data_IF_393747948786
#
_entry.id   IF_393747948786
#
_cell.length_a   1.000
_cell.length_b   1.000
_cell.length_c   1.000
_cell.angle_alpha   90.00
_cell.angle_beta   90.00
_cell.angle_gamma   90.00
#
_symmetry.space_group_name_H-M   'P 1'
#
loop_
_entity.id
_entity.type
_entity.pdbx_description
1 polymer ?
#
# COMPACT_ATOMS: atom_id res chain seq x y z
N UNK A 1 -0.83 1.54 2.56
CA UNK A 1 -0.57 0.44 1.35
C UNK A 1 0.61 1.02 0.58
N UNK A 2 1.61 1.30 1.01
CA UNK A 2 2.66 2.05 0.32
C UNK A 2 4.32 1.46 0.40
N UNK A 3 3.18 0.79 -1.46
CA UNK A 3 4.21 0.05 -2.13
C UNK A 3 4.90 0.90 -2.90
N UNK A 4 6.40 0.71 -2.68
CA UNK A 4 7.47 0.62 -3.39
C UNK A 4 8.63 1.03 -2.76
N UNK A 5 9.09 0.60 -1.93
CA UNK A 5 11.06 0.39 -2.24
C UNK A 5 11.07 -0.98 -2.20
N UNK A 6 11.41 -1.43 -3.38
CA UNK A 6 11.89 -3.00 -3.82
C UNK A 6 12.83 -3.18 -2.32
N UNK A 7 13.16 -4.40 -2.05
CA UNK A 7 14.35 -4.92 -1.05
C UNK A 7 15.45 -4.85 -2.01
N UNK A 8 16.37 -4.09 -1.18
CA UNK A 8 18.07 -4.44 -1.44
C UNK A 8 18.35 -5.09 -1.02
N UNK A 9 18.26 -7.05 -1.06
CA UNK A 9 18.94 -8.09 -0.64
C UNK A 9 20.82 -7.72 -0.47
N UNK A 10 21.12 -7.90 0.35
CA UNK A 10 22.44 -7.36 0.68
C UNK A 10 23.11 -9.19 0.84
N UNK A 11 23.44 -9.84 0.83
CA UNK A 11 24.12 -10.99 0.68
C UNK A 11 25.34 -10.77 1.80
N UNK A 12 26.02 -10.92 2.58
CA UNK A 12 27.43 -10.65 3.38
C UNK A 12 28.45 -12.39 3.73
N UNK A 13 29.66 -11.57 3.42
CA UNK A 13 30.49 -11.29 3.17
C UNK A 13 31.83 -12.10 2.54
N UNK A 14 32.46 -11.38 1.25
CA UNK A 14 33.59 -11.40 1.48
C UNK A 14 34.55 -10.28 1.67
N UNK A 15 35.55 -10.27 2.42
CA UNK A 15 36.03 -9.11 2.88
C UNK A 15 37.07 -8.48 1.71
N UNK A 16 36.91 -7.29 1.38
CA UNK A 16 38.10 -6.90 0.19
C UNK A 16 37.90 -5.36 0.73
N UNK A 17 38.79 -4.67 1.88
CA UNK A 17 39.31 -3.81 2.21
C UNK A 17 39.72 -3.06 1.12
N UNK A 18 38.60 -2.09 0.61
CA UNK A 18 38.78 -1.15 -0.35
C UNK A 18 39.80 -0.09 0.38
N UNK A 19 40.24 0.57 0.22
CA UNK A 19 40.66 2.27 0.38
C UNK A 19 39.90 3.00 0.01
N UNK A 20 39.71 3.99 1.15
CA UNK A 20 38.67 5.03 1.04
C UNK A 20 39.59 6.37 0.84
N UNK A 21 40.16 6.83 0.12
CA UNK A 21 40.60 7.82 -0.65
C UNK A 21 39.97 8.96 -1.39
N UNK A 22 39.21 9.55 -0.75
CA UNK A 22 38.20 10.72 -0.77
C UNK A 22 37.27 11.30 0.11
N UNK A 23 37.38 12.10 1.11
CA UNK A 23 36.35 12.42 2.15
C UNK A 23 35.34 13.43 1.71
N UNK A 24 34.41 13.10 0.84
CA UNK A 24 33.84 14.32 0.25
C UNK A 24 32.29 14.14 1.07
N UNK A 25 32.65 14.94 2.33
CA UNK A 25 31.00 14.87 3.24
C UNK A 25 30.14 15.92 2.99
N UNK A 26 28.89 15.34 2.98
CA UNK A 26 27.69 15.88 1.93
C UNK A 26 26.78 16.21 3.19
N UNK A 27 26.33 17.31 3.61
CA UNK A 27 25.52 18.13 4.48
C UNK A 27 23.79 18.02 4.20
N UNK A 28 22.78 17.79 4.57
CA UNK A 28 21.71 17.94 4.30
C UNK A 28 21.14 19.18 4.05
N UNK A 29 20.94 19.72 3.11
CA UNK A 29 20.70 21.83 3.74
C UNK A 29 19.52 22.05 4.51
N UNK A 30 18.39 21.25 4.33
CA UNK A 30 17.18 20.99 5.48
C UNK A 30 17.44 20.89 6.40
N UNK A 31 18.14 19.72 7.09
CA UNK A 31 17.78 19.09 7.99
C UNK A 31 19.24 19.59 8.92
N UNK A 32 20.41 20.09 8.03
CA UNK A 32 22.11 20.45 8.78
C UNK A 32 22.58 19.11 9.27
N UNK A 33 22.36 17.68 9.02
CA UNK A 33 22.87 16.31 9.13
C UNK A 33 23.65 15.62 8.32
N UNK A 34 24.58 15.43 8.43
CA UNK A 34 25.52 14.87 7.81
C UNK A 34 24.64 13.54 7.11
N UNK A 35 25.23 13.30 5.69
CA UNK A 35 24.32 12.17 4.36
C UNK A 35 25.21 11.05 4.53
N UNK A 36 25.44 9.90 5.48
CA UNK A 36 26.00 8.99 5.40
C UNK A 36 26.62 8.75 4.09
N UNK A 37 27.95 7.87 3.59
CA UNK A 37 28.26 7.68 2.49
C UNK A 37 27.43 6.47 1.90
N UNK A 38 26.77 5.81 2.85
CA UNK A 38 25.63 4.64 2.24
C UNK A 38 24.48 5.35 1.99
N UNK A 39 23.86 6.14 2.62
CA UNK A 39 22.85 6.36 2.19
C UNK A 39 22.32 7.56 1.34
N UNK A 40 21.54 7.45 0.59
CA UNK A 40 20.80 8.29 -1.09
C UNK A 40 20.71 9.54 -0.30
N UNK A 41 21.70 10.30 -1.64
CA UNK A 41 21.48 11.96 -1.65
C UNK A 41 20.88 12.72 -2.95
N UNK A 42 20.14 13.65 -2.40
CA UNK A 42 19.29 14.09 -3.66
C UNK A 42 19.97 15.58 -4.03
N UNK A 43 20.46 16.04 -5.26
CA UNK A 43 20.91 16.81 -5.36
C UNK A 43 20.18 18.03 -6.46
N UNK A 44 19.95 18.97 -6.14
CA UNK A 44 19.56 19.86 -7.13
C UNK A 44 20.01 20.50 -8.39
N UNK A 45 19.11 20.29 -9.35
CA UNK A 45 20.55 20.39 -10.66
C UNK A 45 20.08 22.36 -10.97
N UNK A 46 19.35 22.73 -9.91
CA UNK A 46 19.06 24.33 -10.42
C UNK A 46 19.53 25.20 -9.56
N UNK A 47 19.53 24.65 -8.43
CA UNK A 47 20.33 25.71 -6.79
C UNK A 47 21.88 25.18 -6.72
N UNK A 48 22.68 26.31 -6.55
CA UNK A 48 24.12 26.27 -6.29
C UNK A 48 24.16 25.45 -5.07
N UNK A 49 24.91 24.14 -4.95
CA UNK A 49 25.03 23.21 -4.17
C UNK A 49 24.44 22.96 -2.46
N UNK A 50 22.76 22.26 -3.43
CA UNK A 50 21.87 21.91 -2.76
C UNK A 50 21.53 20.80 -2.35
N UNK A 51 22.03 19.87 -1.51
CA UNK A 51 21.67 18.45 -1.60
C UNK A 51 20.85 18.45 -0.75
N UNK A 52 20.21 17.01 -0.11
CA UNK A 52 19.09 16.83 0.55
C UNK A 52 19.43 15.06 0.83
N UNK A 53 19.02 14.80 2.20
CA UNK A 53 19.00 13.60 2.58
C UNK A 53 17.82 13.16 2.35
N UNK A 54 17.89 11.92 1.39
CA UNK A 54 16.13 11.12 1.36
C UNK A 54 15.30 11.38 2.19
N UNK A 55 15.51 11.65 3.29
CA UNK A 55 14.22 11.78 3.83
C UNK A 55 13.56 13.40 3.82
N UNK A 56 14.55 14.08 3.87
CA UNK A 56 14.02 15.50 3.23
C UNK A 56 13.37 15.88 2.22
N UNK A 57 14.12 14.89 1.10
CA UNK A 57 13.53 15.26 -0.13
C UNK A 57 12.11 15.02 -0.27
N UNK A 58 12.20 13.37 0.14
CA UNK A 58 10.57 12.90 0.03
C UNK A 58 9.59 13.85 0.81
N UNK A 59 9.79 14.05 2.60
CA UNK A 59 9.41 14.99 2.85
C UNK A 59 8.93 16.55 2.70
N UNK A 60 9.57 16.89 1.60
CA UNK A 60 9.47 18.37 0.75
C UNK A 60 9.58 19.07 2.20
N UNK A 61 10.91 18.77 2.67
CA UNK A 61 11.34 19.74 3.70
C UNK A 61 12.58 20.41 2.94
N UNK A 62 12.01 21.82 2.14
CA UNK A 62 12.82 22.77 1.68
C UNK A 62 13.40 24.20 2.31
N UNK A 63 13.94 24.92 2.16
CA UNK A 63 14.68 25.54 2.98
C UNK A 63 14.68 27.35 2.00
N UNK A 64 14.30 28.03 2.59
CA UNK A 64 13.95 29.18 1.67
C UNK A 64 15.04 29.71 0.58
N UNK A 65 14.31 29.66 -0.77
CA UNK A 65 15.34 29.97 -2.38
C UNK A 65 15.21 28.85 -2.70
N UNK A 66 14.96 27.22 -2.41
CA UNK A 66 14.83 26.14 -3.25
C UNK A 66 13.27 25.51 -3.84
N UNK A 67 12.87 25.77 -4.53
CA UNK A 67 11.27 25.15 -5.04
C UNK A 67 11.42 23.80 -5.12
N UNK A 68 10.23 23.08 -5.24
CA UNK A 68 9.56 21.63 -5.36
C UNK A 68 9.94 21.46 -6.52
N UNK A 69 9.81 21.86 -7.23
CA UNK A 69 9.40 21.78 -8.87
C UNK A 69 11.23 21.92 -9.24
N UNK A 70 11.91 22.22 -8.73
CA UNK A 70 13.06 22.20 -9.15
C UNK A 70 14.18 20.60 -9.83
N UNK A 71 14.55 20.41 -10.78
CA UNK A 71 14.77 19.87 -11.18
C UNK A 71 16.33 18.62 -10.33
N UNK A 72 15.72 17.61 -9.94
CA UNK A 72 16.99 16.94 -8.94
C UNK A 72 17.57 15.56 -9.24
N UNK A 73 18.67 15.43 -9.48
CA UNK A 73 19.67 14.18 -9.21
C UNK A 73 19.58 13.35 -8.16
N UNK A 74 19.17 11.87 -8.12
CA UNK A 74 19.33 10.81 -6.77
C UNK A 74 20.60 10.32 -7.32
N UNK A 75 21.98 10.20 -6.27
CA UNK A 75 22.48 9.53 -5.88
C UNK A 75 22.49 8.29 -4.62
N UNK A 76 22.57 7.01 -5.35
CA UNK A 76 22.03 5.83 -4.74
C UNK A 76 23.43 5.78 -3.53
N UNK A 77 24.24 6.53 -3.44
CA UNK A 77 25.22 6.43 -2.68
C UNK A 77 26.07 8.18 -2.23
N UNK A 78 26.12 8.20 -1.21
CA UNK A 78 26.30 10.01 -1.44
C UNK A 78 27.78 9.77 -1.70
N UNK A 79 28.51 8.99 -1.46
CA UNK A 79 30.52 9.75 -1.68
C UNK A 79 30.56 8.65 -3.15
N UNK A 80 29.83 9.06 -4.10
CA UNK A 80 29.58 8.58 -5.95
C UNK A 80 31.19 8.19 -5.95
N UNK A 81 31.51 7.32 -6.76
CA UNK A 81 32.13 6.85 -7.30
C UNK A 81 31.74 7.27 -9.01
N UNK A 82 32.00 7.97 -9.47
CA UNK A 82 31.66 8.60 -10.89
C UNK A 82 31.28 7.76 -12.08
N UNK A 83 30.45 6.71 -11.86
CA UNK A 83 30.08 5.64 -12.83
C UNK A 83 28.58 6.49 -13.63
N UNK A 84 29.36 6.82 -14.90
CA UNK A 84 28.24 6.93 -15.72
C UNK A 84 27.09 5.88 -15.99
N UNK A 85 25.86 6.78 -16.43
CA UNK A 85 24.85 5.50 -16.40
C UNK A 85 24.80 4.33 -17.41
N UNK A 86 24.59 3.17 -16.64
CA UNK A 86 24.55 1.84 -17.55
C UNK A 86 23.58 1.86 -18.07
N UNK A 87 23.28 1.58 -19.54
CA UNK A 87 22.49 1.62 -20.30
C UNK A 87 21.79 0.13 -20.04
N UNK A 88 19.97 0.30 -20.13
CA UNK A 88 19.74 -1.19 -19.87
C UNK A 88 20.14 -2.35 -20.66
N UNK A 89 20.41 -3.58 -19.91
CA UNK A 89 20.71 -4.89 -20.82
C UNK A 89 19.63 -5.24 -20.57
N UNK A 90 18.48 -6.43 -21.06
CA UNK A 90 17.61 -7.29 -21.01
C UNK A 90 18.13 -8.56 -20.15
N UNK A 91 17.64 -8.97 -19.29
CA UNK A 91 18.40 -10.25 -18.57
C UNK A 91 16.90 -11.24 -19.08
N UNK A 92 17.61 -12.42 -19.93
CA UNK A 92 15.97 -13.32 -20.07
C UNK A 92 16.95 -14.30 -19.41
N UNK A 93 15.94 -14.35 -18.47
CA UNK A 93 15.71 -15.46 -16.90
C UNK A 93 15.32 -16.83 -17.33
N UNK A 94 15.65 -17.88 -17.70
CA UNK A 94 14.78 -19.30 -17.93
C UNK A 94 14.15 -19.94 -16.47
N UNK A 95 13.46 -20.35 -15.78
CA UNK A 95 12.49 -20.44 -14.82
C UNK A 95 12.58 -22.03 -14.96
N UNK A 96 12.37 -22.48 -14.08
CA UNK A 96 12.78 -24.16 -13.94
C UNK A 96 11.06 -24.82 -13.91
N UNK A 97 10.82 -25.59 -13.98
CA UNK A 97 8.63 -25.78 -13.80
C UNK A 97 8.76 -26.34 -12.52
N UNK A 98 7.54 -25.42 -11.68
CA UNK A 98 6.85 -25.95 -10.52
C UNK A 98 6.06 -26.56 -10.09
N UNK A 99 5.96 -27.90 -9.55
CA UNK A 99 4.93 -29.01 -9.16
C UNK A 99 3.18 -27.89 -9.24
N UNK A 100 2.15 -28.33 -9.29
CA UNK A 100 0.84 -28.16 -9.07
C UNK A 100 0.87 -27.99 -7.76
N UNK A 101 -0.04 -27.46 -7.22
CA UNK A 101 -0.98 -27.39 -5.76
C UNK A 101 -2.35 -26.74 -6.29
N UNK A 102 -2.99 -27.77 -5.56
CA UNK A 102 -4.69 -27.30 -5.83
C UNK A 102 -5.11 -26.44 -4.89
N UNK A 103 -5.78 -25.71 -5.45
CA UNK A 103 -6.23 -24.90 -4.39
C UNK A 103 -8.12 -25.29 -3.96
N UNK A 104 -8.35 -25.25 -2.53
CA UNK A 104 -9.52 -25.57 -2.22
C UNK A 104 -10.86 -24.92 -2.74
N UNK A 105 -11.66 -25.39 -3.30
CA UNK A 105 -12.67 -24.87 -3.50
C UNK A 105 -14.06 -24.29 -2.64
N UNK A 106 -14.40 -23.04 -2.46
CA UNK A 106 -14.96 -22.77 -1.98
C UNK A 106 -16.82 -22.30 -2.40
N UNK A 107 -17.44 -23.51 -2.14
CA UNK A 107 -19.07 -23.35 -2.89
C UNK A 107 -19.56 -22.34 -2.03
N UNK A 108 -19.98 -21.57 -2.86
CA UNK A 108 -21.11 -20.57 -2.93
C UNK A 108 -23.20 -21.46 -2.53
N UNK A 109 -22.98 -20.92 -0.93
CA UNK A 109 -24.10 -22.06 -0.69
C UNK A 109 -25.18 -20.21 -0.69
N UNK A 110 -25.85 -20.15 -1.73
CA UNK A 110 -27.10 -19.36 -1.96
C UNK A 110 -28.24 -19.70 -1.25
N UNK A 111 -28.75 -18.66 0.52
CA UNK A 111 -29.92 -19.26 0.77
C UNK A 111 -30.96 -18.17 0.43
N UNK A 112 -31.98 -18.81 -0.13
CA UNK A 112 -32.98 -17.57 -0.43
C UNK A 112 -33.94 -16.41 0.59
N UNK A 113 -33.54 -15.78 0.90
CA UNK A 113 -34.28 -14.34 1.84
C UNK A 113 -36.19 -15.46 2.18
N UNK A 114 -36.17 -15.25 3.48
CA UNK A 114 -37.47 -15.51 4.02
C UNK A 114 -37.75 -13.81 4.88
N UNK A 115 -38.68 -12.75 4.26
CA UNK A 115 -39.42 -12.10 4.91
C UNK A 115 -39.40 -12.68 6.16
N UNK A 116 -39.06 -11.81 7.24
CA UNK A 116 -39.63 -12.42 8.70
C UNK A 116 -40.02 -11.22 9.38
N UNK A 117 -41.23 -10.35 9.71
CA UNK A 117 -41.75 -9.37 10.43
C UNK A 117 -41.03 -9.73 11.78
N UNK A 118 -41.00 -8.31 12.32
CA UNK A 118 -40.36 -8.56 13.65
C UNK A 118 -42.01 -9.05 14.48
N UNK A 119 -41.33 -9.62 15.49
CA UNK A 119 -42.14 -9.46 16.51
C UNK A 119 -41.62 -9.07 17.81
N UNK A 120 -42.49 -8.27 18.56
CA UNK A 120 -42.12 -7.69 19.48
C UNK A 120 -42.71 -8.33 21.08
N UNK A 121 -41.96 -9.49 21.44
CA UNK A 121 -42.10 -9.85 22.71
C UNK A 121 -40.59 -10.57 22.88
N UNK A 122 -39.49 -10.02 23.42
CA UNK A 122 -38.52 -10.52 23.88
C UNK A 122 -37.69 -9.94 25.43
N UNK A 123 -37.55 -10.67 26.17
CA UNK A 123 -36.80 -9.80 27.36
C UNK A 123 -35.20 -8.92 26.74
N UNK A 124 -35.11 -7.88 27.04
CA UNK A 124 -34.31 -6.90 26.32
C UNK A 124 -32.85 -7.48 27.07
N UNK A 125 -32.10 -8.40 26.36
CA UNK A 125 -30.48 -8.89 27.01
C UNK A 125 -29.66 -7.56 27.03
N UNK A 126 -29.67 -7.02 27.84
CA UNK A 126 -28.72 -5.77 27.62
C UNK A 126 -27.57 -6.15 28.60
N UNK A 127 -26.19 -6.69 27.66
CA UNK A 127 -25.42 -6.83 27.43
C UNK A 127 -25.16 -5.11 27.25
N UNK A 128 -23.83 -4.69 28.17
CA UNK A 128 -23.15 -3.12 28.34
C UNK A 128 -22.07 -3.47 27.11
N UNK A 129 -21.96 -2.82 26.09
CA UNK A 129 -20.79 -2.58 25.36
C UNK A 129 -19.97 -1.72 26.54
N UNK A 130 -19.15 -1.75 26.81
CA UNK A 130 -18.04 -1.65 27.75
C UNK A 130 -17.27 -0.60 27.01
N UNK A 131 -17.74 0.70 26.93
CA UNK A 131 -17.94 2.03 26.58
C UNK A 131 -17.12 2.58 27.61
N UNK A 132 -17.04 2.27 28.74
CA UNK A 132 -16.21 2.59 29.96
C UNK A 132 -14.40 2.40 30.20
N UNK A 133 -13.88 2.34 29.48
CA UNK A 133 -12.28 1.98 29.34
C UNK A 133 -12.42 2.49 31.45
N UNK A 134 -11.77 1.24 32.14
CA UNK A 134 -12.10 1.51 33.59
C UNK A 134 -11.01 2.58 34.09
N UNK A 135 -11.49 3.31 35.06
CA UNK A 135 -10.15 4.68 35.21
C UNK A 135 -8.82 3.96 35.28
N UNK A 136 -8.59 3.04 36.41
CA UNK A 136 -7.69 1.86 36.54
C UNK A 136 -6.73 1.62 35.17
N UNK A 137 -7.42 1.48 33.91
CA UNK A 137 -6.84 0.96 32.44
C UNK A 137 -6.12 2.11 32.30
N UNK A 138 -6.81 3.26 32.17
CA UNK A 138 -6.22 4.50 31.42
C UNK A 138 -4.67 5.00 32.79
N UNK A 139 -4.79 4.82 34.17
CA UNK A 139 -3.79 5.00 34.49
C UNK A 139 -2.70 4.03 34.15
N UNK A 140 -2.80 2.91 34.04
CA UNK A 140 -1.84 1.48 33.58
C UNK A 140 -0.44 2.70 32.17
N UNK A 141 -1.32 2.63 30.98
CA UNK A 141 -0.86 3.36 29.86
C UNK A 141 -0.79 4.70 29.92
N UNK A 142 -0.33 4.96 31.07
CA UNK A 142 0.11 6.82 30.84
C UNK A 142 1.51 6.96 30.62
N UNK A 143 2.06 6.20 30.18
CA UNK A 143 3.48 6.08 29.39
C UNK A 143 3.15 5.44 27.55
N UNK A 144 4.19 5.57 27.23
CA UNK A 144 4.52 4.81 25.90
C UNK A 144 5.14 3.62 25.98
N UNK A 145 4.41 2.68 25.65
CA UNK A 145 4.62 0.83 25.20
C UNK A 145 5.00 0.61 23.76
N UNK A 146 5.90 -0.56 24.01
CA UNK A 146 5.96 -1.42 22.96
C UNK A 146 5.00 -1.91 22.19
N UNK A 147 4.69 -1.67 20.88
CA UNK A 147 3.16 -2.15 20.31
C UNK A 147 3.16 -3.34 19.72
N UNK A 148 4.90 -4.33 19.69
CA UNK A 148 4.60 -5.08 19.22
C UNK A 148 5.57 -6.39 20.06
N UNK A 149 5.15 -7.50 20.50
CA UNK A 149 5.69 -8.77 21.33
C UNK A 149 6.62 -9.06 20.43
N UNK A 150 7.74 -10.19 20.96
CA UNK A 150 8.68 -9.98 20.06
C UNK A 150 8.22 -11.21 18.59
N UNK A 151 7.44 -12.00 18.62
CA UNK A 151 6.77 -12.93 17.57
C UNK A 151 5.95 -12.10 16.70
N UNK A 152 5.81 -10.31 16.56
CA UNK A 152 5.28 -9.56 16.20
C UNK A 152 3.92 -9.78 16.16
N UNK A 153 3.66 -10.42 17.47
CA UNK A 153 2.13 -10.61 17.61
C UNK A 153 1.35 -8.66 18.18
N UNK A 154 0.28 -7.97 17.94
CA UNK A 154 -0.11 -6.76 18.65
C UNK A 154 0.35 -6.56 20.12
N UNK A 155 0.64 -5.70 20.85
CA UNK A 155 0.78 -5.36 22.19
C UNK A 155 -1.34 -4.87 22.93
N UNK A 156 -1.54 -5.06 23.83
CA UNK A 156 -2.93 -4.34 24.06
C UNK A 156 -2.39 -2.62 23.62
N UNK A 157 -1.57 -1.78 23.86
CA UNK A 157 -1.58 -0.72 23.79
C UNK A 157 -1.61 -0.35 21.99
N UNK A 158 -1.43 -1.59 21.48
CA UNK A 158 -1.30 -0.99 19.93
C UNK A 158 -2.75 -1.22 19.97
N UNK A 159 -3.10 -2.29 20.03
CA UNK A 159 -4.86 -2.19 19.82
C UNK A 159 -5.37 -1.79 20.30
N UNK A 160 -5.25 -0.99 21.38
CA UNK A 160 -6.22 0.06 22.35
C UNK A 160 -6.02 0.85 21.28
N UNK A 161 -4.56 1.59 21.11
CA UNK A 161 -4.65 2.65 20.30
C UNK A 161 -5.84 2.85 18.95
N UNK A 162 -5.14 1.42 17.95
CA UNK A 162 -6.41 1.46 16.83
C UNK A 162 -7.62 1.23 16.91
N UNK A 163 -7.95 1.14 18.25
CA UNK A 163 -9.31 1.49 18.47
C UNK A 163 -9.92 2.24 18.66
N UNK A 164 -9.48 3.56 19.25
CA UNK A 164 -9.63 4.90 19.57
C UNK A 164 -9.54 5.49 18.26
N UNK A 165 -8.34 5.13 17.39
CA UNK A 165 -8.06 6.01 15.70
C UNK A 165 -9.42 5.60 15.26
N UNK A 166 -9.81 4.02 15.06
CA UNK A 166 -11.08 3.61 14.28
C UNK A 166 -12.35 4.25 15.09
N UNK A 167 -12.44 4.84 16.07
CA UNK A 167 -13.96 4.96 16.56
C UNK A 167 -13.67 7.10 16.35
N UNK A 168 -12.67 7.04 16.27
CA UNK A 168 -12.78 8.39 16.04
C UNK A 168 -13.01 8.73 14.23
N UNK A 169 -13.07 7.77 13.74
CA UNK A 169 -12.89 7.92 12.60
C UNK A 169 -14.39 7.30 11.95
N UNK A 170 -14.90 6.13 12.77
CA UNK A 170 -16.14 5.97 13.19
C UNK A 170 -17.18 6.69 13.76
N UNK A 171 -17.46 8.17 13.74
CA UNK A 171 -18.34 8.67 14.85
C UNK A 171 -19.63 8.59 15.31
N UNK A 172 -19.86 8.17 13.96
CA UNK A 172 -21.54 6.95 13.94
C UNK A 172 -21.80 5.25 14.25
N UNK A 173 -20.66 4.89 14.73
CA UNK A 173 -20.17 3.47 15.41
C UNK A 173 -20.64 2.97 14.73
N UNK A 174 -20.78 2.95 13.24
CA UNK A 174 -21.28 1.82 12.57
C UNK A 174 -20.33 0.13 12.23
N UNK A 175 -19.24 0.05 12.68
CA UNK A 175 -18.53 -0.72 12.50
C UNK A 175 -17.25 -0.74 11.31
N UNK A 176 -17.54 -0.39 10.11
CA UNK A 176 -16.79 -0.20 9.00
C UNK A 176 -16.62 1.28 8.84
N UNK A 177 -15.45 1.30 8.16
CA UNK A 177 -15.12 2.42 7.10
C UNK A 177 -15.20 2.39 5.81
N UNK A 178 -15.96 3.62 5.21
CA UNK A 178 -15.83 3.73 3.70
C UNK A 178 -14.70 3.81 3.53
N UNK A 179 -14.41 3.60 1.92
CA UNK A 179 -13.20 3.84 1.13
C UNK A 179 -12.75 5.43 1.42
N UNK A 180 -13.45 5.65 1.12
CA UNK A 180 -13.22 7.67 1.14
C UNK A 180 -12.41 7.74 2.84
N UNK A 181 -13.33 7.55 3.82
CA UNK A 181 -12.85 7.50 5.52
C UNK A 181 -11.19 6.79 5.18
N UNK A 182 -11.42 5.97 4.89
CA UNK A 182 -9.43 5.18 5.04
C UNK A 182 -8.74 5.49 4.51
N UNK A 183 -9.42 6.07 2.92
CA UNK A 183 -8.12 6.85 2.14
C UNK A 183 -7.80 7.77 2.73
N UNK A 184 -8.60 8.48 3.43
CA UNK A 184 -7.88 9.83 4.31
C UNK A 184 -7.46 9.84 5.17
N UNK A 185 -7.79 8.68 5.95
CA UNK A 185 -6.96 8.14 6.84
C UNK A 185 -5.39 7.84 6.87
N UNK A 186 -5.32 7.32 5.71
CA UNK A 186 -4.22 7.43 5.08
C UNK A 186 -3.08 8.32 3.93
N UNK A 187 -3.73 10.02 3.91
CA UNK A 187 -3.83 11.29 3.69
C UNK A 187 -3.40 11.21 4.93
N UNK A 188 -3.77 11.62 6.51
CA UNK A 188 -3.44 11.71 7.76
C UNK A 188 -2.13 11.35 7.84
N UNK A 189 -2.04 10.06 7.87
CA UNK A 189 -0.47 9.22 7.90
C UNK A 189 -0.13 10.09 7.42
N UNK A 190 0.03 10.68 6.27
CA UNK A 190 0.84 11.16 5.15
C UNK A 190 1.38 10.43 3.73
N UNK A 191 0.89 9.42 3.63
CA UNK A 191 1.06 8.35 2.67
C UNK A 191 0.48 9.32 1.00
N UNK A 192 1.47 8.93 0.14
CA UNK A 192 1.28 9.99 -1.19
C UNK A 192 0.17 8.93 -2.02
N UNK A 193 -0.51 9.92 -3.06
CA UNK A 193 -1.53 9.48 -3.66
C UNK A 193 -1.10 7.81 -4.43
N UNK A 194 0.05 7.78 -4.79
CA UNK A 194 0.00 6.63 -5.33
C UNK A 194 0.57 5.07 -4.15
N UNK A 195 0.48 5.82 -3.41
CA UNK A 195 0.97 4.39 -2.23
C UNK A 195 -0.77 4.53 -1.53
N UNK A 196 -1.80 5.30 -1.61
CA UNK A 196 -3.23 4.96 -1.37
C UNK A 196 -3.62 4.05 -2.58
N UNK A 197 -4.33 2.82 -2.06
CA UNK A 197 -4.70 2.36 -3.40
C UNK A 197 -5.79 2.08 -4.21
N UNK A 198 -6.69 3.19 -2.96
CA UNK A 198 -7.93 3.78 -3.73
C UNK A 198 -7.82 4.53 -4.60
N UNK A 199 -6.82 5.85 -4.29
CA UNK A 199 -6.62 6.82 -5.02
C UNK A 199 -5.74 6.96 -6.11
N UNK A 200 -4.79 5.85 -6.09
CA UNK A 200 -4.03 5.16 -7.52
C UNK A 200 -5.07 4.68 -8.39
N UNK A 201 -6.51 4.25 -7.83
CA UNK A 201 -7.39 3.62 -8.62
C UNK A 201 -8.69 4.49 -9.08
N UNK A 202 -8.31 5.74 -8.51
CA UNK A 202 -9.00 6.90 -9.06
C UNK A 202 -8.98 7.46 -10.89
N UNK A 203 -8.75 6.37 -11.62
CA UNK A 203 -8.86 6.86 -12.86
C UNK A 203 -9.71 6.19 -13.78
N UNK A 204 -10.60 7.24 -14.87
CA UNK A 204 -11.65 7.19 -15.49
C UNK A 204 -11.43 6.05 -16.51
N UNK A 205 -12.87 5.17 -16.74
CA UNK A 205 -12.31 4.24 -18.18
C UNK A 205 -13.87 4.86 -19.09
N UNK A 206 -13.88 4.23 -20.23
CA UNK A 206 -15.00 5.05 -21.00
C UNK A 206 -16.34 3.19 -20.31
N UNK A 207 -15.99 2.64 -19.44
CA UNK A 207 -17.06 1.82 -18.62
C UNK A 207 -17.19 1.58 -17.33
N UNK A 208 -16.18 2.39 -16.67
CA UNK A 208 -16.71 2.31 -15.11
C UNK A 208 -16.05 3.66 -14.60
N UNK A 209 -16.72 3.76 -13.81
CA UNK A 209 -16.65 6.03 -13.16
C UNK A 209 -15.23 5.32 -12.22
N UNK A 210 -14.80 6.43 -11.84
CA UNK A 210 -12.83 6.78 -11.30
C UNK A 210 -13.69 6.31 -9.64
N UNK A 211 -14.65 6.00 -9.04
CA UNK A 211 -14.93 5.21 -7.71
C UNK A 211 -14.87 3.92 -8.04
N UNK A 212 -15.63 3.19 -8.94
CA UNK A 212 -16.12 2.27 -9.12
C UNK A 212 -14.77 1.27 -9.48
N UNK A 213 -13.76 2.24 -10.66
CA UNK A 213 -12.01 1.92 -10.22
C UNK A 213 -11.69 1.68 -8.89
N UNK A 214 -11.51 2.46 -8.04
CA UNK A 214 -10.75 2.75 -6.52
C UNK A 214 -11.61 2.00 -6.03
N UNK A 215 -12.72 1.39 -5.70
CA UNK A 215 -12.70 0.66 -4.97
C UNK A 215 -12.36 -0.59 -5.71
N UNK A 216 -12.81 -0.82 -6.89
CA UNK A 216 -12.00 -2.38 -7.23
C UNK A 216 -10.53 -2.42 -6.57
N UNK A 217 -10.08 -1.52 -7.46
CA UNK A 217 -8.30 -1.33 -6.98
C UNK A 217 -8.24 -1.60 -5.09
N UNK A 218 -9.03 -0.67 -4.23
CA UNK A 218 -8.83 -1.38 -2.61
C UNK A 218 -9.35 -2.35 -2.30
N UNK A 219 -10.59 -3.01 -2.92
CA UNK A 219 -11.10 -4.34 -3.08
C UNK A 219 -10.01 -5.25 -3.12
N UNK A 220 -9.22 -5.16 -3.90
CA UNK A 220 -8.24 -6.45 -4.98
C UNK A 220 -7.40 -6.13 -3.40
N UNK A 221 -6.88 -4.99 -3.40
CA UNK A 221 -5.65 -4.93 -1.97
C UNK A 221 -6.36 -5.26 -0.81
N UNK A 222 -7.20 -5.03 -0.35
CA UNK A 222 -7.90 -6.23 0.75
C UNK A 222 -7.75 -7.68 1.15
N UNK A 223 -8.25 -8.07 -0.42
CA UNK A 223 -8.48 -9.93 -0.65
C UNK A 223 -7.21 -10.20 -0.39
N UNK A 224 -6.18 -9.57 -1.52
CA UNK A 224 -5.02 -10.03 -1.37
C UNK A 224 -3.91 -10.68 -0.20
N UNK A 225 -3.92 -9.39 0.85
CA UNK A 225 -3.52 -9.71 2.37
C UNK A 225 -4.42 -10.18 2.92
N UNK A 226 -5.63 -10.87 2.50
CA UNK A 226 -6.90 -11.50 3.42
C UNK A 226 -6.98 -9.88 4.87
N UNK A 227 -7.27 -8.95 3.95
CA UNK A 227 -8.18 -7.84 4.85
C UNK A 227 -9.51 -7.93 5.21
N UNK A 228 -9.54 -8.08 6.55
CA UNK A 228 -11.36 -8.13 6.82
C UNK A 228 -12.36 -6.88 6.36
N UNK A 229 -13.23 -7.15 5.56
CA UNK A 229 -13.74 -6.26 5.08
C UNK A 229 -15.39 -6.40 4.68
N UNK A 230 -15.93 -5.39 4.72
CA UNK A 230 -17.87 -5.75 4.37
C UNK A 230 -17.88 -5.12 2.49
N UNK A 231 -18.72 -5.60 1.90
CA UNK A 231 -19.29 -5.34 0.45
C UNK A 231 -20.21 -4.08 1.28
N UNK A 232 -20.35 -2.56 0.65
CA UNK A 232 -21.38 -2.11 0.71
C UNK A 232 -21.89 -1.62 -0.30
N UNK A 233 -23.00 -1.18 -0.55
CA UNK A 233 -23.73 -0.37 -1.51
C UNK A 233 -23.35 1.34 -1.68
N UNK A 234 -23.20 1.69 -2.71
CA UNK A 234 -22.88 3.27 -3.02
C UNK A 234 -24.45 3.91 -2.44
N UNK A 235 -24.14 4.73 -1.78
CA UNK A 235 -25.67 5.58 -1.47
C UNK A 235 -25.89 6.52 -2.63
N UNK A 236 -24.99 7.25 -3.32
CA UNK A 236 -24.38 7.91 -4.27
C UNK A 236 -24.08 7.37 -5.80
N UNK A 237 -24.71 6.73 -6.25
CA UNK A 237 -24.13 5.86 -7.60
C UNK A 237 -23.81 6.88 -8.40
N UNK A 238 -23.06 7.31 -9.11
CA UNK A 238 -22.42 7.99 -10.34
C UNK A 238 -23.71 8.09 -11.66
N UNK A 239 -23.70 8.92 -12.45
CA UNK A 239 -24.88 9.61 -12.76
C UNK A 239 -25.50 8.59 -14.44
N UNK A 240 -23.72 8.02 -14.61
CA UNK A 240 -23.56 7.58 -16.12
C UNK A 240 -24.47 5.87 -15.91
N UNK A 241 -24.87 5.34 -15.15
CA UNK A 241 -25.65 4.55 -15.31
C UNK A 241 -25.13 2.78 -15.36
N UNK A 242 -23.55 2.99 -15.17
CA UNK A 242 -22.80 1.70 -15.71
C UNK A 242 -22.79 1.47 -13.97
N UNK A 243 -23.06 0.80 -13.70
CA UNK A 243 -23.44 0.06 -12.10
C UNK A 243 -22.29 0.32 -11.31
N UNK A 244 -22.43 0.85 -10.27
CA UNK A 244 -21.50 1.49 -9.38
C UNK A 244 -21.37 -0.09 -8.49
N UNK A 245 -20.15 -0.65 -8.39
CA UNK A 245 -19.45 -1.74 -8.02
C UNK A 245 -19.98 -1.76 -6.31
N UNK A 246 -19.68 -3.20 -5.56
CA UNK A 246 -19.48 -2.97 -4.45
C UNK A 246 -18.51 -2.31 -3.89
N UNK A 247 -18.93 -0.97 -2.73
CA UNK A 247 -17.57 -0.57 -2.08
C UNK A 247 -17.33 -1.14 -0.87
N UNK A 248 -15.71 -1.34 -0.88
CA UNK A 248 -15.37 -2.38 0.26
C UNK A 248 -15.29 -1.38 1.31
N UNK A 249 -16.23 -1.50 2.40
CA UNK A 249 -15.58 -0.79 3.92
C UNK A 249 -14.92 -2.24 4.83
N UNK A 250 -13.67 -1.44 5.08
CA UNK A 250 -12.82 -1.95 5.93
C UNK A 250 -13.64 -2.27 7.58
N UNK A 251 -13.31 -3.59 7.82
CA UNK A 251 -14.03 -3.75 9.30
C UNK A 251 -12.93 -2.82 10.56
N UNK A 252 -13.34 -3.13 11.51
CA UNK A 252 -12.24 -2.46 12.67
C UNK A 252 -10.92 -3.51 12.89
N UNK A 253 -11.13 -4.95 12.40
CA UNK A 253 -10.54 -5.83 12.50
C UNK A 253 -9.52 -6.38 11.88
N UNK A 254 -9.86 -5.74 9.94
CA UNK A 254 -8.98 -5.42 9.01
C UNK A 254 -8.34 -4.21 8.98
N UNK A 255 -9.13 -3.23 9.77
CA UNK A 255 -7.97 -1.98 10.10
C UNK A 255 -6.90 -2.18 10.93
N UNK A 256 -7.22 -2.98 11.92
CA UNK A 256 -6.34 -3.15 12.88
C UNK A 256 -5.08 -4.09 12.39
N UNK A 257 -5.63 -4.94 11.55
CA UNK A 257 -4.89 -5.76 10.87
C UNK A 257 -3.82 -5.34 9.18
N UNK A 258 -4.21 -4.38 8.50
CA UNK A 258 -3.54 -3.64 7.24
C UNK A 258 -2.46 -2.95 7.90
N UNK A 259 -2.97 -1.96 9.17
CA UNK A 259 -1.90 -1.13 9.32
C UNK A 259 -0.85 -2.09 10.40
N UNK A 260 -1.10 -3.14 10.94
CA UNK A 260 -0.36 -3.97 11.98
C UNK A 260 0.67 -4.48 10.43
N UNK A 261 0.60 -4.77 9.49
CA UNK A 261 0.99 -5.36 8.10
C UNK A 261 2.08 -3.60 7.17
N UNK A 262 1.65 -2.91 7.74
CA UNK A 262 2.11 -2.24 7.41
C UNK A 262 3.54 -1.50 8.29
N UNK A 263 2.90 -1.54 9.49
CA UNK A 263 3.91 -0.85 10.73
C UNK A 263 4.94 -1.85 10.96
N UNK A 264 4.81 -3.26 10.81
CA UNK A 264 5.85 -4.33 10.88
C UNK A 264 6.84 -4.09 8.97
N UNK A 265 5.93 -3.95 8.22
CA UNK A 265 6.92 -3.75 7.03
C UNK A 265 7.48 -2.91 6.66
N UNK A 266 7.26 -1.49 7.42
CA UNK A 266 8.43 -0.01 7.41
C UNK A 266 8.20 -0.27 8.68
N UNK A 267 8.30 -0.23 9.89
CA UNK A 267 8.74 0.74 10.96
C UNK A 267 9.28 2.04 11.39
N UNK A 268 9.74 2.30 10.65
CA UNK A 268 10.77 3.61 10.57
C UNK A 268 9.76 4.34 9.71
N UNK A 269 9.33 4.07 8.86
CA UNK A 269 8.34 5.13 7.87
C UNK A 269 6.60 5.58 8.70
N UNK A 270 6.43 4.60 9.31
CA UNK A 270 5.16 3.60 10.06
C UNK A 270 5.44 4.95 11.23
N UNK A 271 6.45 5.07 12.29
CA UNK A 271 6.78 5.77 13.07
C UNK A 271 6.72 6.87 13.10
N UNK A 272 7.10 7.58 11.63
CA UNK A 272 7.11 8.91 11.08
C UNK A 272 5.22 9.64 11.06
N UNK A 273 4.46 8.06 10.46
CA UNK A 273 3.13 8.16 10.33
C UNK A 273 2.50 8.38 11.13
N UNK A 274 2.56 7.62 12.14
CA UNK A 274 1.83 7.99 13.43
C UNK A 274 2.13 8.83 14.66
N UNK A 275 3.47 9.42 14.19
CA UNK A 275 3.61 10.38 15.00
C UNK A 275 3.40 11.81 14.50
N UNK A 276 2.40 11.92 12.99
CA UNK A 276 2.14 13.07 12.89
C UNK A 276 0.26 12.96 13.03
N UNK A 277 -0.12 11.29 12.23
CA UNK A 277 -1.06 11.53 12.62
C UNK A 277 -1.75 11.85 14.30
N UNK A 278 -0.73 10.91 15.38
CA UNK A 278 -1.63 11.31 16.92
C UNK A 278 -1.38 12.96 16.98
N UNK A 279 -0.53 13.94 16.59
CA UNK A 279 -0.51 14.86 16.72
C UNK A 279 -1.65 15.83 15.97
N UNK A 280 -2.25 15.20 14.76
CA UNK A 280 -2.98 15.65 14.17
C UNK A 280 -4.37 15.67 14.53
N UNK A 281 -5.21 14.45 15.35
CA UNK A 281 -5.99 13.76 15.82
C UNK A 281 -6.18 14.21 16.96
N UNK A 282 -4.87 14.60 18.19
CA UNK A 282 -4.83 15.11 19.43
C UNK A 282 -5.68 13.98 20.53
N UNK A 283 -5.79 12.88 20.02
CA UNK A 283 -6.71 11.68 20.86
C UNK A 283 -6.70 12.11 22.32
N UNK A 284 -7.68 12.25 23.75
CA UNK A 284 -7.85 12.69 24.64
C UNK A 284 -6.68 11.91 25.63
N UNK A 285 -7.09 10.46 25.21
CA UNK A 285 -6.07 9.22 25.89
C UNK A 285 -4.70 9.37 26.25
N UNK A 286 -3.86 10.38 24.94
CA UNK A 286 -2.91 10.24 24.70
C UNK A 286 -2.38 11.55 24.56
N UNK A 287 -2.89 12.62 25.07
CA UNK A 287 -2.60 13.87 25.35
C UNK A 287 -2.08 13.94 26.78
N UNK A 288 -0.54 14.84 26.69
CA UNK A 288 0.42 14.88 27.22
C UNK A 288 1.07 13.38 27.88
N UNK A 289 1.11 12.71 26.86
CA UNK A 289 2.31 11.21 26.63
C UNK A 289 3.26 11.99 25.95
N UNK A 290 3.60 12.85 25.89
CA UNK A 290 4.25 13.35 24.67
C UNK A 290 4.73 12.85 23.34
N UNK A 291 5.49 12.89 22.43
CA UNK A 291 6.37 12.72 21.00
C UNK A 291 5.83 11.27 21.60
N UNK A 292 5.57 10.65 20.63
CA UNK A 292 5.39 8.78 20.21
C UNK A 292 7.34 8.61 20.16
N UNK A 293 7.55 7.69 20.88
CA UNK A 293 9.36 7.23 21.06
C UNK A 293 9.00 6.35 20.20
N UNK A 294 10.56 6.25 19.44
CA UNK A 294 10.71 5.45 18.00
C UNK A 294 10.95 4.08 18.54
N UNK A 295 11.11 3.83 20.10
CA UNK A 295 10.87 2.52 20.55
C UNK A 295 9.61 2.04 20.78
N UNK A 296 8.36 2.46 20.09
CA UNK A 296 6.89 1.89 20.56
C UNK A 296 7.26 0.64 19.23
N UNK A 297 8.01 0.89 18.39
CA UNK A 297 8.03 0.08 16.74
C UNK A 297 8.82 -0.82 16.70
N UNK A 298 9.39 -1.99 15.89
CA UNK A 298 10.61 -2.74 16.14
C UNK A 298 11.41 -1.83 15.34
N UNK A 299 12.89 -2.15 15.53
CA UNK A 299 14.11 -1.35 15.01
C UNK A 299 14.30 -2.05 13.73
N UNK A 300 13.89 -2.70 12.94
CA UNK A 300 13.96 -3.55 11.77
C UNK A 300 12.69 -4.03 11.32
N UNK A 301 12.10 -4.63 10.06
CA UNK A 301 11.12 -4.83 9.37
C UNK A 301 11.16 -6.24 10.00
N UNK A 302 10.01 -6.55 10.22
CA UNK A 302 9.53 -8.21 10.56
C UNK A 302 9.50 -8.99 9.49
N UNK A 303 10.81 -10.21 9.46
CA UNK A 303 11.02 -11.23 7.86
C UNK A 303 9.68 -11.91 7.75
N UNK A 304 8.66 -11.92 8.82
CA UNK A 304 7.64 -13.02 8.19
C UNK A 304 6.29 -11.72 7.18
N UNK A 305 6.35 -10.83 7.91
CA UNK A 305 5.70 -9.87 7.17
C UNK A 305 6.11 -9.33 5.60
N UNK A 306 7.69 -9.50 5.65
CA UNK A 306 8.49 -9.01 4.20
C UNK A 306 7.94 -10.36 3.71
N UNK A 307 8.07 -11.53 3.88
CA UNK A 307 7.96 -12.76 3.37
C UNK A 307 6.38 -12.77 2.50
N UNK A 308 5.23 -12.52 3.78
CA UNK A 308 3.99 -12.19 3.16
C UNK A 308 3.66 -10.98 1.74
N UNK A 309 4.43 -9.99 2.19
CA UNK A 309 4.67 -8.90 1.11
C UNK A 309 5.26 -9.26 0.00
N UNK A 310 6.07 -9.93 -0.63
CA UNK A 310 6.83 -10.62 -1.21
C UNK A 310 6.25 -11.64 -1.78
N UNK A 311 5.25 -12.51 -1.49
CA UNK A 311 4.60 -13.18 -1.96
C UNK A 311 3.18 -12.61 -2.59
N UNK A 312 2.76 -11.86 -1.90
CA UNK A 312 1.67 -11.32 -2.34
C UNK A 312 1.74 -10.56 -3.88
N UNK A 313 3.25 -9.50 -3.82
CA UNK A 313 3.15 -8.98 -4.88
C UNK A 313 4.00 -10.12 -6.16
N UNK A 314 4.75 -11.41 -5.45
CA UNK A 314 4.98 -12.13 -6.49
C UNK A 314 3.65 -12.78 -7.57
N UNK A 315 2.48 -13.35 -6.61
CA UNK A 315 1.24 -13.37 -7.20
C UNK A 315 0.33 -12.19 -7.64
N UNK A 316 0.50 -10.78 -7.68
CA UNK A 316 0.08 -10.40 -8.44
C UNK A 316 1.09 -9.85 -9.99
N UNK A 317 2.31 -9.73 -9.68
CA UNK A 317 3.27 -9.97 -10.68
C UNK A 317 3.06 -11.17 -12.05
N UNK A 318 2.59 -12.13 -11.59
CA UNK A 318 2.17 -13.41 -12.03
C UNK A 318 0.83 -13.59 -13.17
N UNK A 319 -0.79 -12.87 -12.06
CA UNK A 319 -1.68 -12.99 -12.77
C UNK A 319 -1.36 -11.56 -13.75
N UNK A 320 -0.80 -10.26 -13.33
CA UNK A 320 -0.52 -9.40 -14.52
C UNK A 320 0.13 -9.65 -15.60
N UNK A 321 0.66 -10.43 -15.57
CA UNK A 321 1.76 -11.34 -16.93
C UNK A 321 0.65 -12.20 -17.68
N UNK A 322 -0.01 -13.04 -17.12
CA UNK A 322 -1.42 -13.82 -17.46
C UNK A 322 -2.35 -12.83 -18.14
N UNK A 323 -2.36 -11.91 -17.76
CA UNK A 323 -3.94 -10.73 -18.30
C UNK A 323 -2.97 -10.24 -19.53
N UNK A 324 -1.89 -9.96 -19.65
CA UNK A 324 -1.02 -9.53 -20.87
C UNK A 324 -0.69 -10.58 -21.65
N UNK A 325 -0.64 -11.71 -21.19
CA UNK A 325 -0.66 -13.11 -22.26
C UNK A 325 -2.12 -13.09 -23.19
N UNK A 326 -3.16 -13.19 -22.07
CA UNK A 326 -4.44 -13.39 -22.58
C UNK A 326 -4.96 -12.65 -23.61
N UNK A 327 -4.19 -11.24 -23.34
CA UNK A 327 -4.94 -10.01 -24.28
C UNK A 327 -4.05 -10.26 -25.64
N UNK A 328 -2.85 -10.23 -25.41
CA UNK A 328 -2.07 -10.86 -26.11
C UNK A 328 -3.01 -12.01 -27.27
N UNK A 329 -3.10 -13.20 -26.83
CA UNK A 329 -3.65 -13.92 -27.54
C UNK A 329 -5.09 -13.79 -28.52
N UNK A 330 -5.93 -13.01 -27.44
CA UNK A 330 -7.27 -12.60 -27.89
C UNK A 330 -6.77 -12.24 -29.18
N UNK A 331 -6.16 -10.72 -29.18
CA UNK A 331 -5.91 -10.28 -30.12
C UNK A 331 -5.62 -10.57 -31.62
N UNK A 332 -4.64 -11.97 -31.11
CA UNK A 332 -4.21 -12.82 -32.21
C UNK A 332 -5.10 -13.56 -33.02
N UNK A 333 -6.25 -13.90 -31.93
CA UNK A 333 -7.34 -14.75 -32.68
C UNK A 333 -8.64 -14.00 -33.33
N UNK A 334 -8.53 -12.57 -32.88
CA UNK A 334 -8.99 -11.52 -33.71
C UNK A 334 -8.42 -11.08 -35.12
N UNK A 335 -7.29 -10.97 -34.77
CA UNK A 335 -6.94 -10.90 -36.19
C UNK A 335 -6.90 -11.80 -37.48
N UNK A 336 -6.76 -12.89 -36.72
CA UNK A 336 -6.56 -14.16 -37.58
C UNK A 336 -8.30 -14.64 -38.01
N UNK A 337 -9.21 -14.30 -37.28
CA UNK A 337 -10.72 -14.27 -37.00
C UNK A 337 -11.19 -12.74 -38.63
N UNK A 338 -10.58 -11.77 -38.65
CA UNK A 338 -10.45 -10.55 -39.62
C UNK A 338 -10.20 -11.18 -41.11
N UNK A 339 -8.64 -11.52 -40.85
CA UNK A 339 -7.84 -12.27 -42.34
C UNK A 339 -8.68 -13.30 -42.95
N UNK A 340 -8.95 -14.37 -41.54
CA UNK A 340 -10.06 -15.78 -42.40
C UNK A 340 -11.31 -14.69 -43.23
N UNK A 341 -12.24 -14.02 -42.73
CA UNK A 341 -13.13 -13.24 -43.24
C UNK A 341 -13.24 -12.28 -44.47
N UNK A 342 -11.65 -11.71 -44.42
CA UNK A 342 -11.29 -11.64 -45.40
C UNK A 342 -11.40 -12.09 -46.83
N UNK A 343 -10.43 -13.22 -46.82
CA UNK A 343 -10.43 -14.29 -47.35
C UNK A 343 -11.75 -15.02 -48.26
N UNK A 344 -12.38 -15.13 -47.40
CA UNK A 344 -13.65 -15.95 -47.62
C UNK A 344 -14.72 -14.80 -48.41
N UNK A 345 -14.61 -13.51 -48.92
CA UNK A 345 -15.31 -12.58 -49.54
C UNK A 345 -14.41 -12.22 -50.83
N UNK A 346 -12.80 -12.28 -50.61
CA UNK A 346 -12.35 -12.19 -51.49
C UNK A 346 -12.18 -12.99 -52.70
N UNK A 347 -13.20 -12.19 -53.99
CA UNK A 347 -13.42 -13.37 -55.06
C UNK A 347 -12.12 -13.55 -55.91
N UNK A 348 -11.21 -14.06 -55.17
CA UNK A 348 -10.09 -14.63 -55.89
C UNK A 348 -9.75 -15.72 -56.32
N UNK A 349 -10.83 -16.04 -57.76
CA UNK A 349 -10.52 -16.87 -58.63
C UNK A 349 -9.00 -16.90 -58.91
N UNK A 350 -8.21 -17.65 -58.50
CA UNK A 350 -6.98 -18.45 -58.88
C UNK A 350 -7.02 -19.10 -60.14
N UNK A 351 -7.04 -18.04 -60.82
CA UNK A 351 -7.09 -18.96 -62.40
C UNK A 351 -5.73 -19.61 -62.52
N UNK A 352 -5.71 -21.21 -62.54
CA UNK A 352 -4.69 -22.26 -62.90
C UNK A 352 -4.58 -22.57 -64.36
N UNK A 353 -3.06 -21.71 -64.60
CA UNK A 353 -3.35 -21.23 -66.06
C UNK A 353 -2.22 -22.94 -66.27
N UNK A 354 -2.86 -24.16 -66.29
CA UNK A 354 -1.77 -25.37 -67.09
C UNK A 354 -0.98 -24.90 -68.18
N UNK A 355 0.42 -24.85 -68.54
CA UNK A 355 1.07 -24.86 -69.48
C UNK A 355 1.14 -26.19 -69.92
#
# INVERSE_FOLDING_TARGET
MAFLKGPTFQSSPLVATFSMDNNLQYTCDSCRTFIVPLNPRVRCLVCADYDLCAICALGERFTPGHAGDHSTQVFKYCGGNGQAPVPASIYTTTVPPATPYSPARYTETSVPLQTRQPDLSGPADTRPVPNNLSPERSKQLGQWQPWFHPDSSPTEAYTMLLNDIFSFLDPTNVGNLVPETFSRFLDDMGYLPHENSWKSGLQSTRALSQEAMADKALKSTFDRFSIDHVLLKRLHPPPSGTGAGPMPAITRSGFIEITRVEALADPSQEWGNFSRLLRKYNLPLYSGWGDLPRSVLPEVPDASMLARIAGVMAEAQRQGQQRLNASRVAAQLRAQGEQNAIDLISDTRVEYRYY
#
